data_IF_857587175179
#
_entry.id   IF_857587175179
#
_cell.length_a   1.000
_cell.length_b   1.000
_cell.length_c   1.000
_cell.angle_alpha   90.00
_cell.angle_beta   90.00
_cell.angle_gamma   90.00
#
_symmetry.space_group_name_H-M   'P 1'
#
loop_
_entity.id
_entity.type
_entity.pdbx_description
1 polymer ?
#
# COMPACT_ATOMS: atom_id res chain seq x y z
N UNK A 1 -22.45 28.22 -20.86
CA UNK A 1 -21.66 27.22 -20.99
C UNK A 1 -20.04 27.44 -20.51
N UNK A 2 -20.05 27.71 -19.18
CA UNK A 2 -18.58 27.84 -18.60
C UNK A 2 -17.63 27.06 -19.23
N UNK A 3 -16.34 27.82 -19.26
CA UNK A 3 -15.18 26.95 -19.55
C UNK A 3 -14.74 26.73 -18.27
N UNK A 4 -14.72 25.08 -19.19
CA UNK A 4 -14.10 23.58 -18.19
C UNK A 4 -12.58 23.94 -18.69
N UNK A 5 -12.07 24.18 -17.19
CA UNK A 5 -10.59 24.51 -17.39
C UNK A 5 -10.01 23.09 -17.60
N UNK A 6 -9.41 22.42 -18.64
CA UNK A 6 -8.23 21.36 -18.55
C UNK A 6 -7.85 21.29 -17.37
N UNK A 7 -8.23 20.21 -16.37
CA UNK A 7 -7.61 19.19 -15.82
C UNK A 7 -7.05 18.22 -15.86
N UNK A 8 -5.47 18.45 -15.94
CA UNK A 8 -4.70 17.28 -16.41
C UNK A 8 -5.49 16.11 -15.48
N UNK A 9 -5.57 15.12 -15.95
CA UNK A 9 -5.81 13.61 -15.35
C UNK A 9 -4.66 13.42 -14.85
N UNK A 10 -4.57 12.83 -13.65
CA UNK A 10 -3.21 12.15 -13.18
C UNK A 10 -3.50 11.11 -13.31
N UNK A 11 -2.73 10.67 -14.36
CA UNK A 11 -2.21 9.40 -14.17
C UNK A 11 -1.13 8.42 -12.88
N UNK A 12 -1.90 7.65 -12.58
CA UNK A 12 -1.88 6.70 -11.53
C UNK A 12 -1.13 4.87 -11.82
N UNK A 13 -0.44 4.90 -11.50
CA UNK A 13 0.22 3.23 -11.95
C UNK A 13 -0.44 2.15 -11.45
N UNK A 14 -1.32 2.66 -10.31
CA UNK A 14 -2.68 1.27 -9.85
C UNK A 14 -3.69 1.54 -10.50
N UNK A 15 -3.90 2.65 -11.65
CA UNK A 15 -4.96 1.83 -12.59
C UNK A 15 -4.34 1.29 -13.69
N UNK A 16 -3.51 0.83 -13.80
CA UNK A 16 -2.79 0.23 -15.26
C UNK A 16 -3.36 -0.90 -15.20
N UNK A 17 -4.20 -1.18 -16.74
CA UNK A 17 -4.78 -2.55 -16.91
C UNK A 17 -6.07 -2.40 -16.35
N UNK A 18 -6.40 -1.49 -15.73
CA UNK A 18 -8.25 -1.44 -15.66
C UNK A 18 -8.67 -1.24 -16.20
N UNK A 19 -10.09 -2.39 -16.70
CA UNK A 19 -10.89 -2.26 -17.53
C UNK A 19 -12.43 -1.05 -17.09
N UNK A 20 -12.05 -0.92 -15.85
CA UNK A 20 -13.63 0.17 -15.51
C UNK A 20 -12.87 1.65 -15.52
N UNK A 21 -11.48 1.63 -15.60
CA UNK A 21 -11.04 3.35 -16.00
C UNK A 21 -10.20 3.55 -17.18
N UNK A 22 -10.64 4.34 -17.68
CA UNK A 22 -10.70 5.07 -19.10
C UNK A 22 -9.39 6.14 -18.85
N UNK A 23 -8.15 5.78 -19.55
CA UNK A 23 -7.95 6.87 -19.81
C UNK A 23 -7.85 8.26 -20.18
N UNK A 24 -7.56 9.67 -19.52
CA UNK A 24 -8.47 10.80 -20.34
C UNK A 24 -8.33 11.27 -22.14
N UNK A 25 -7.28 10.22 -22.10
CA UNK A 25 -6.53 10.80 -23.60
C UNK A 25 -7.39 9.97 -24.24
N UNK A 26 -7.74 8.77 -24.15
CA UNK A 26 -8.50 8.09 -25.47
C UNK A 26 -9.69 7.80 -24.79
N UNK A 27 -10.35 8.57 -23.56
CA UNK A 27 -11.87 8.31 -23.56
C UNK A 27 -12.81 8.67 -24.50
N UNK A 28 -14.03 7.95 -24.76
CA UNK A 28 -15.44 7.32 -25.62
C UNK A 28 -16.20 8.77 -25.16
N UNK A 29 -16.30 9.76 -25.64
CA UNK A 29 -17.34 10.63 -25.15
C UNK A 29 -18.82 10.44 -26.05
N UNK A 30 -18.63 9.45 -26.26
CA UNK A 30 -19.93 8.48 -26.82
C UNK A 30 -20.68 7.96 -25.80
N UNK A 31 -19.72 7.41 -24.64
CA UNK A 31 -20.65 6.72 -24.05
C UNK A 31 -20.69 7.33 -22.52
N UNK A 32 -21.63 6.96 -21.50
CA UNK A 32 -21.46 7.62 -20.18
C UNK A 32 -20.40 7.42 -19.50
N UNK A 33 -19.49 8.71 -18.87
CA UNK A 33 -18.59 8.65 -18.56
C UNK A 33 -18.66 9.00 -16.86
N UNK A 34 -18.09 8.57 -15.84
CA UNK A 34 -18.12 9.10 -14.77
C UNK A 34 -17.15 9.84 -14.00
N UNK A 35 -16.78 10.82 -13.66
CA UNK A 35 -15.70 11.62 -13.79
C UNK A 35 -15.14 11.77 -11.80
N UNK A 36 -13.97 10.80 -11.36
CA UNK A 36 -13.81 10.59 -10.59
C UNK A 36 -12.61 12.25 -9.66
N UNK A 37 -13.78 12.67 -8.99
CA UNK A 37 -12.81 14.02 -8.65
C UNK A 37 -12.11 13.98 -7.43
N UNK A 38 -10.73 13.78 -7.16
CA UNK A 38 -10.27 13.43 -6.05
C UNK A 38 -9.87 15.16 -5.54
N UNK A 39 -10.28 16.28 -6.13
CA UNK A 39 -9.55 17.34 -5.16
C UNK A 39 -9.58 17.31 -3.75
N UNK A 40 -8.90 18.24 -3.27
CA UNK A 40 -8.93 18.67 -2.04
C UNK A 40 -10.37 19.29 -1.67
N UNK A 41 -11.19 18.77 -0.65
CA UNK A 41 -12.23 18.78 -0.68
C UNK A 41 -13.30 17.55 -1.29
N UNK A 42 -13.05 16.52 -1.81
CA UNK A 42 -13.72 15.26 -2.22
C UNK A 42 -13.60 14.51 -1.60
N UNK A 43 -12.55 14.29 -0.32
CA UNK A 43 -12.11 13.30 0.15
C UNK A 43 -13.20 12.51 0.94
N UNK A 44 -13.80 11.60 0.87
CA UNK A 44 -14.81 10.78 1.68
C UNK A 44 -14.82 10.75 2.76
N UNK A 45 -13.40 10.56 3.44
CA UNK A 45 -12.94 10.08 4.78
C UNK A 45 -12.66 11.09 5.73
N UNK A 46 -12.93 12.42 4.98
CA UNK A 46 -13.06 13.66 6.03
C UNK A 46 -14.61 14.47 5.97
N UNK A 47 -14.95 15.04 6.84
CA UNK A 47 -16.09 15.51 7.09
C UNK A 47 -15.29 17.35 6.90
N UNK A 48 -15.45 17.99 5.54
CA UNK A 48 -15.14 18.89 5.61
C UNK A 48 -16.22 20.26 6.14
N UNK A 49 -17.48 19.89 6.42
CA UNK A 49 -18.05 20.95 7.19
C UNK A 49 -18.27 21.15 8.34
N UNK A 50 -17.53 20.17 8.87
CA UNK A 50 -16.95 20.30 10.71
C UNK A 50 -15.61 21.05 10.24
N UNK A 51 -14.79 20.50 9.54
CA UNK A 51 -12.90 20.76 9.43
C UNK A 51 -13.39 22.43 9.21
N UNK A 52 -14.27 22.51 7.97
CA UNK A 52 -14.23 24.47 7.70
C UNK A 52 -14.33 25.27 9.28
N UNK A 53 -15.11 24.86 10.00
CA UNK A 53 -15.82 25.20 11.28
C UNK A 53 -14.74 25.48 12.57
N UNK A 54 -14.03 24.06 12.42
CA UNK A 54 -13.11 23.84 13.60
C UNK A 54 -11.64 24.12 12.95
N UNK A 55 -11.26 24.57 11.80
CA UNK A 55 -9.92 24.79 11.56
C UNK A 55 -8.93 23.72 11.58
N UNK A 56 -9.78 22.44 11.83
CA UNK A 56 -9.00 21.20 12.28
C UNK A 56 -9.36 20.01 11.01
N UNK A 57 -8.50 19.41 10.82
CA UNK A 57 -9.00 18.01 10.19
C UNK A 57 -10.33 17.04 11.11
N UNK A 58 -11.61 16.69 10.64
CA UNK A 58 -12.37 16.06 11.05
C UNK A 58 -12.48 15.23 10.45
N UNK A 59 -12.58 13.94 11.11
CA UNK A 59 -12.59 12.40 10.22
C UNK A 59 -14.28 12.43 10.23
N UNK A 60 -14.41 11.75 8.79
CA UNK A 60 -15.99 11.32 8.61
C UNK A 60 -16.29 9.90 8.91
N UNK A 61 -16.54 9.91 10.65
CA UNK A 61 -17.34 8.57 11.48
C UNK A 61 -17.86 7.64 10.29
N UNK A 62 -18.72 7.89 9.72
CA UNK A 62 -19.41 7.31 8.72
C UNK A 62 -19.10 6.58 7.65
N UNK A 63 -17.74 7.02 7.47
CA UNK A 63 -17.17 6.67 6.18
C UNK A 63 -16.50 4.97 6.38
N UNK A 64 -16.96 4.14 4.93
CA UNK A 64 -16.48 2.91 5.12
C UNK A 64 -15.27 2.72 3.78
N UNK A 65 -14.24 2.31 3.77
CA UNK A 65 -13.41 2.31 2.58
C UNK A 65 -14.07 1.01 1.83
N UNK A 66 -14.37 0.92 0.96
CA UNK A 66 -14.36 -0.14 -0.20
C UNK A 66 -13.20 -0.57 -1.36
N UNK A 67 -12.73 -1.53 -1.00
CA UNK A 67 -11.59 -2.40 -1.38
C UNK A 67 -11.48 -1.67 -2.79
N UNK A 68 -10.80 -1.41 -3.21
CA UNK A 68 -10.13 -0.86 -4.72
C UNK A 68 -10.21 -2.25 -5.41
N UNK A 69 -9.66 -1.98 -6.87
CA UNK A 69 -9.06 -2.83 -7.86
C UNK A 69 -7.86 -3.20 -8.36
N UNK A 70 -6.66 -4.22 -8.76
CA UNK A 70 -6.01 -4.27 -9.11
C UNK A 70 -5.61 -5.62 -10.48
N UNK A 71 -5.55 -5.23 -11.22
CA UNK A 71 -5.05 -5.89 -12.67
C UNK A 71 -3.64 -5.38 -13.05
N UNK A 72 -3.11 -6.98 -12.96
CA UNK A 72 -1.82 -7.46 -13.84
C UNK A 72 -1.62 -8.05 -14.89
N UNK A 73 -0.94 -7.57 -15.55
CA UNK A 73 -0.13 -8.16 -16.88
C UNK A 73 0.45 -10.03 -16.84
N UNK A 74 0.24 -10.75 -17.53
CA UNK A 74 1.01 -11.36 -18.14
C UNK A 74 2.81 -11.32 -17.86
N UNK A 75 2.88 -10.44 -18.00
CA UNK A 75 4.56 -9.99 -17.60
C UNK A 75 4.86 -9.53 -16.22
N UNK A 76 3.70 -8.64 -15.94
CA UNK A 76 4.34 -8.59 -14.26
C UNK A 76 3.83 -9.44 -13.29
N UNK A 77 3.12 -10.42 -14.14
CA UNK A 77 3.09 -11.80 -12.91
C UNK A 77 4.50 -12.49 -13.56
N UNK A 78 4.55 -12.55 -14.90
CA UNK A 78 6.32 -13.01 -15.09
C UNK A 78 7.13 -12.52 -13.67
N UNK A 79 7.26 -11.51 -13.70
CA UNK A 79 8.22 -10.59 -13.27
C UNK A 79 7.95 -10.61 -11.85
N UNK A 80 6.64 -10.61 -10.69
CA UNK A 80 6.87 -10.91 -9.95
C UNK A 80 7.01 -12.49 -9.14
N UNK A 81 6.92 -13.56 -9.97
CA UNK A 81 7.30 -14.87 -10.44
C UNK A 81 8.61 -15.08 -10.36
N UNK A 82 9.44 -14.17 -10.74
CA UNK A 82 10.99 -14.07 -10.89
C UNK A 82 10.92 -13.36 -9.51
N UNK A 83 10.74 -13.04 -8.83
CA UNK A 83 11.18 -12.10 -7.14
C UNK A 83 10.79 -13.38 -5.99
N UNK A 84 9.65 -13.54 -6.51
CA UNK A 84 9.77 -14.82 -5.56
C UNK A 84 10.29 -16.34 -5.63
N UNK A 85 10.39 -16.54 -6.81
CA UNK A 85 11.77 -17.41 -6.94
C UNK A 85 13.14 -16.90 -6.46
N UNK A 86 13.80 -15.69 -6.50
CA UNK A 86 15.25 -14.90 -6.35
C UNK A 86 15.24 -14.91 -4.40
N UNK A 87 13.69 -14.59 -4.05
CA UNK A 87 13.38 -14.88 -2.32
C UNK A 87 13.80 -16.26 -2.13
N UNK A 88 13.00 -17.45 -2.67
CA UNK A 88 12.91 -18.99 -1.81
C UNK A 88 14.65 -19.08 -2.30
N UNK A 89 15.30 -18.65 -3.63
CA UNK A 89 16.73 -19.09 -3.70
C UNK A 89 17.58 -18.29 -1.81
N UNK A 90 17.14 -17.22 -2.22
CA UNK A 90 17.91 -16.52 -0.67
C UNK A 90 17.07 -17.59 0.95
N UNK A 91 16.21 -17.59 1.07
CA UNK A 91 15.64 -18.32 2.15
C UNK A 91 16.61 -19.84 1.84
N UNK A 92 17.05 -20.74 1.19
CA UNK A 92 17.54 -21.56 0.94
C UNK A 92 18.66 -21.78 1.23
N UNK A 93 19.26 -20.72 1.49
CA UNK A 93 20.98 -20.54 1.50
C UNK A 93 20.59 -20.99 3.49
N UNK A 94 19.95 -20.75 4.01
CA UNK A 94 20.10 -20.87 5.64
C UNK A 94 18.92 -21.99 6.48
N UNK A 95 18.23 -22.64 5.11
CA UNK A 95 17.09 -23.24 5.16
C UNK A 95 16.96 -24.28 4.32
N UNK A 96 17.00 -25.96 4.36
CA UNK A 96 16.77 -27.16 3.65
C UNK A 96 16.13 -27.19 2.84
N UNK A 97 14.67 -26.67 3.15
CA UNK A 97 12.99 -26.73 1.87
C UNK A 97 12.79 -25.42 1.72
N UNK A 98 11.99 -25.40 1.17
CA UNK A 98 11.64 -24.37 0.11
C UNK A 98 10.21 -23.68 1.49
N UNK A 99 10.26 -22.58 2.09
CA UNK A 99 9.51 -21.81 2.71
C UNK A 99 7.91 -22.10 2.36
N UNK A 100 7.25 -22.39 3.00
CA UNK A 100 5.66 -22.93 2.97
C UNK A 100 4.96 -21.77 2.96
N UNK A 101 5.51 -20.92 3.32
CA UNK A 101 4.37 -19.30 3.71
C UNK A 101 5.46 -18.15 3.22
N UNK A 102 5.07 -16.92 2.99
CA UNK A 102 5.20 -16.11 2.50
C UNK A 102 4.94 -14.52 2.64
N UNK A 103 5.38 -13.38 3.39
CA UNK A 103 5.43 -12.68 4.20
C UNK A 103 5.64 -11.35 3.55
N UNK A 104 4.72 -10.62 2.39
CA UNK A 104 5.58 -9.09 2.55
C UNK A 104 5.49 -8.54 3.35
N UNK A 105 6.45 -7.28 3.71
CA UNK A 105 6.75 -6.77 4.99
C UNK A 105 6.89 -5.27 4.64
N UNK A 106 6.14 -4.30 4.37
CA UNK A 106 6.68 -3.17 4.76
C UNK A 106 7.15 -2.28 5.85
N UNK A 107 8.27 -1.73 6.80
CA UNK A 107 8.36 -1.31 7.62
C UNK A 107 8.98 -0.02 7.88
N UNK A 108 8.29 0.81 7.00
CA UNK A 108 8.20 2.77 6.78
C UNK A 108 7.02 2.62 5.85
N UNK A 109 6.62 3.73 6.53
CA UNK A 109 5.15 4.75 5.83
C UNK A 109 5.71 5.74 5.16
N UNK A 110 7.16 6.46 5.35
CA UNK A 110 7.87 7.36 4.91
C UNK A 110 8.50 7.32 4.33
N UNK A 111 8.10 8.40 3.04
CA UNK A 111 9.58 8.34 2.16
C UNK A 111 10.37 9.28 2.69
N UNK A 112 11.69 8.71 3.37
CA UNK A 112 12.95 9.70 4.05
C UNK A 112 13.32 10.94 3.63
N UNK A 113 12.63 10.99 2.18
CA UNK A 113 13.34 12.41 1.51
C UNK A 113 12.85 13.63 2.32
N UNK A 114 11.43 13.70 2.72
CA UNK A 114 10.90 15.12 3.40
C UNK A 114 10.96 14.98 4.81
N UNK A 115 12.22 15.43 5.29
CA UNK A 115 12.01 15.76 6.63
C UNK A 115 11.47 16.72 7.48
N UNK A 116 10.35 17.28 6.28
CA UNK A 116 9.70 17.65 7.18
C UNK A 116 8.16 17.04 7.17
N UNK A 117 8.15 16.15 6.20
CA UNK A 117 7.21 14.93 5.95
C UNK A 117 7.32 14.20 7.42
N UNK A 118 8.30 13.98 7.57
CA UNK A 118 9.46 12.45 8.33
C UNK A 118 8.29 13.39 10.07
N UNK A 119 9.17 14.61 9.75
CA UNK A 119 8.35 15.15 11.69
C UNK A 119 7.01 14.96 11.84
N UNK A 120 6.15 15.40 10.55
CA UNK A 120 4.58 15.45 11.01
C UNK A 120 3.89 14.34 11.26
N UNK A 121 4.77 13.49 10.57
CA UNK A 121 4.00 11.97 10.38
C UNK A 121 4.92 10.58 11.10
N UNK A 122 5.60 11.03 12.10
CA UNK A 122 6.24 9.98 12.99
C UNK A 122 5.16 9.35 13.71
N UNK A 123 3.87 9.83 13.98
CA UNK A 123 2.98 8.72 14.52
C UNK A 123 2.51 7.26 13.83
N UNK A 124 3.16 7.70 12.38
CA UNK A 124 2.55 6.02 11.64
C UNK A 124 4.12 5.05 11.61
N UNK A 125 5.01 5.11 12.07
CA UNK A 125 6.08 4.51 12.23
C UNK A 125 5.76 4.04 13.26
N UNK A 126 5.86 2.30 13.44
CA UNK A 126 6.24 1.52 14.80
C UNK A 126 7.10 1.34 15.40
N UNK A 127 7.80 2.36 14.33
CA UNK A 127 9.85 2.29 14.80
C UNK A 127 10.41 1.00 14.65
N UNK A 128 11.27 1.40 14.31
CA UNK A 128 12.32 0.29 13.56
C UNK A 128 12.80 -1.07 14.02
N UNK A 129 12.89 -0.71 15.88
CA UNK A 129 13.67 -1.92 16.88
C UNK A 129 12.47 -2.29 16.73
N UNK A 130 11.28 -2.06 16.89
CA UNK A 130 9.53 -3.54 17.05
C UNK A 130 9.83 -3.78 15.59
N UNK A 131 10.03 -3.31 14.68
CA UNK A 131 10.00 -4.38 13.21
C UNK A 131 10.96 -5.20 13.21
N UNK A 132 12.74 -4.73 13.73
CA UNK A 132 13.48 -5.97 13.51
C UNK A 132 12.82 -6.95 14.92
N UNK A 133 12.44 -6.39 15.76
CA UNK A 133 11.97 -7.61 16.94
C UNK A 133 10.73 -8.55 16.40
N UNK A 134 9.58 -8.35 15.53
CA UNK A 134 8.95 -8.89 15.07
C UNK A 134 9.74 -9.86 13.98
N UNK A 135 10.05 -9.11 13.11
CA UNK A 135 10.98 -9.86 11.87
C UNK A 135 11.74 -10.82 12.67
N UNK A 136 12.74 -10.78 13.66
CA UNK A 136 13.24 -11.85 14.29
C UNK A 136 12.95 -12.89 15.12
N UNK A 137 11.49 -12.30 15.41
CA UNK A 137 10.86 -14.05 15.75
C UNK A 137 10.03 -14.55 15.29
N UNK A 138 10.06 -14.13 13.61
CA UNK A 138 9.23 -15.46 12.56
C UNK A 138 10.40 -15.46 11.74
N UNK A 139 11.43 -14.62 10.95
CA UNK A 139 12.13 -15.02 10.17
C UNK A 139 12.59 -16.39 9.72
N UNK A 140 12.77 -17.25 10.85
CA UNK A 140 12.99 -18.99 10.20
C UNK A 140 12.02 -19.17 10.50
N UNK A 141 11.09 -19.70 10.03
CA UNK A 141 9.96 -19.72 10.19
C UNK A 141 8.91 -19.75 8.77
N UNK A 142 9.13 -18.72 8.06
CA UNK A 142 8.70 -17.91 7.35
C UNK A 142 9.41 -16.90 6.64
N UNK A 143 9.31 -16.86 4.82
CA UNK A 143 10.38 -16.44 3.91
C UNK A 143 9.39 -15.05 4.26
N UNK A 144 10.29 -13.76 4.45
CA UNK A 144 9.89 -12.86 4.41
C UNK A 144 10.90 -11.98 3.22
N UNK A 145 10.01 -10.72 2.77
CA UNK A 145 9.86 -10.05 1.42
C UNK A 145 9.97 -8.38 2.12
N UNK A 146 10.88 -8.10 2.36
CA UNK A 146 11.09 -6.80 2.59
C UNK A 146 10.82 -5.43 1.26
N UNK A 147 9.90 -4.44 1.32
CA UNK A 147 10.10 -3.64 0.48
C UNK A 147 11.10 -2.66 1.28
N UNK A 148 11.61 -1.90 0.23
CA UNK A 148 12.61 -1.43 0.61
C UNK A 148 12.88 -0.44 -0.85
N UNK A 149 13.13 1.17 -0.09
CA UNK A 149 13.52 2.04 -1.02
C UNK A 149 15.37 2.17 -0.98
N UNK A 150 16.19 3.14 -1.48
CA UNK A 150 17.37 3.54 -1.78
C UNK A 150 17.76 4.10 0.11
N UNK A 151 16.96 4.93 0.57
CA UNK A 151 17.00 4.98 2.31
C UNK A 151 16.70 4.50 2.96
N UNK A 152 15.83 2.91 2.24
CA UNK A 152 15.38 2.16 3.87
C UNK A 152 16.21 1.48 4.84
N UNK A 153 16.37 1.59 5.39
CA UNK A 153 16.73 0.41 6.47
C UNK A 153 16.41 -0.94 6.33
N UNK A 154 17.57 -2.04 5.65
CA UNK A 154 17.38 -3.28 5.49
C UNK A 154 17.62 -4.23 7.19
N UNK A 155 16.28 -5.28 6.80
CA UNK A 155 16.40 -6.36 8.18
C UNK A 155 17.47 -7.27 7.89
N UNK A 156 18.34 -7.75 8.30
CA UNK A 156 19.05 -9.04 8.19
C UNK A 156 18.02 -10.04 8.07
N UNK A 157 18.34 -11.21 7.47
CA UNK A 157 17.99 -12.36 7.54
C UNK A 157 16.78 -12.22 6.47
N UNK A 158 15.90 -11.09 5.70
CA UNK A 158 15.11 -11.44 5.09
C UNK A 158 15.39 -10.88 3.47
N UNK A 159 14.80 -11.19 2.60
CA UNK A 159 14.77 -10.67 1.32
C UNK A 159 14.50 -9.60 0.85
N UNK A 160 15.42 -8.83 0.48
CA UNK A 160 14.85 -7.36 -0.12
C UNK A 160 15.41 -7.09 -1.58
N UNK A 161 15.12 -6.35 -2.70
CA UNK A 161 15.46 -6.15 -3.34
C UNK A 161 15.11 -4.22 -3.62
N UNK A 162 16.14 -3.34 -3.97
CA UNK A 162 15.64 -2.49 -4.84
C UNK A 162 15.10 -2.02 -6.14
N UNK A 163 15.14 -2.91 -6.67
CA UNK A 163 14.69 -3.06 -8.54
C UNK A 163 12.92 -3.57 -8.26
N UNK A 164 12.43 -3.70 -7.40
CA UNK A 164 11.18 -3.86 -6.65
C UNK A 164 10.90 -2.48 -6.42
N UNK A 165 9.89 -1.68 -7.56
CA UNK A 165 9.39 -0.53 -7.55
C UNK A 165 7.96 -1.28 -7.11
N UNK A 166 7.01 0.05 -7.10
CA UNK A 166 5.82 0.11 -6.38
C UNK A 166 4.61 -0.88 -7.23
N UNK A 167 4.64 -1.05 -8.36
CA UNK A 167 3.87 -1.49 -9.04
C UNK A 167 4.40 -3.09 -9.19
N UNK A 168 5.54 -3.53 -9.38
CA UNK A 168 5.82 -4.59 -9.19
C UNK A 168 6.29 -5.55 -7.47
N UNK A 169 6.08 -4.48 -6.82
CA UNK A 169 5.86 -5.07 -5.40
C UNK A 169 4.17 -5.61 -5.26
N UNK A 170 3.00 -4.65 -5.28
CA UNK A 170 1.62 -5.10 -5.78
C UNK A 170 1.61 -6.65 -6.04
N UNK A 171 2.32 -6.70 -7.51
CA UNK A 171 2.14 -8.10 -8.29
C UNK A 171 2.75 -8.88 -6.88
N UNK A 172 3.80 -8.43 -6.30
CA UNK A 172 4.24 -9.71 -5.76
C UNK A 172 3.70 -9.83 -4.27
N UNK A 173 2.81 -8.89 -3.44
CA UNK A 173 1.68 -8.91 -3.09
C UNK A 173 0.97 -9.76 -3.14
N UNK A 174 0.34 -9.88 -4.50
CA UNK A 174 -0.56 -11.13 -4.69
C UNK A 174 -0.07 -12.31 -5.13
N UNK A 175 1.23 -12.49 -4.67
CA UNK A 175 1.57 -13.90 -4.63
C UNK A 175 2.22 -14.57 -3.27
N UNK A 176 1.97 -13.23 -2.04
CA UNK A 176 2.28 -13.30 -0.93
C UNK A 176 1.24 -13.90 -0.62
N UNK A 177 1.16 -14.64 1.21
CA UNK A 177 -0.14 -15.10 1.57
C UNK A 177 -0.57 -14.37 3.30
N UNK A 178 0.77 -13.13 3.09
CA UNK A 178 0.05 -12.10 4.18
C UNK A 178 1.22 -11.14 3.57
N UNK A 179 0.32 -9.79 3.56
CA UNK A 179 1.08 -8.86 4.29
C UNK A 179 1.10 -7.85 5.72
N UNK A 180 2.23 -7.85 5.99
CA UNK A 180 2.24 -6.67 7.09
C UNK A 180 3.04 -5.66 7.34
N UNK A 181 2.09 -4.12 7.53
CA UNK A 181 2.99 -3.11 7.19
C UNK A 181 1.70 -1.71 8.02
N UNK A 182 2.52 -0.27 8.01
CA UNK A 182 1.82 0.63 8.58
C UNK A 182 0.61 0.71 7.37
N UNK A 183 -0.28 1.99 8.33
CA UNK A 183 -1.45 1.96 7.40
C UNK A 183 -0.50 3.08 6.40
N UNK A 184 -1.35 2.89 5.35
CA UNK A 184 -0.71 3.05 3.56
C UNK A 184 -1.28 2.62 2.48
N UNK A 185 -0.32 2.71 1.32
CA UNK A 185 -0.26 2.28 -0.06
C UNK A 185 -0.72 0.71 0.08
N UNK A 186 0.30 0.01 0.77
CA UNK A 186 0.29 -1.30 0.27
C UNK A 186 -0.87 -2.01 1.29
N UNK A 187 -1.54 -1.49 1.77
CA UNK A 187 -2.54 -1.49 2.81
C UNK A 187 -3.75 -1.81 2.14
N UNK A 188 -4.17 -0.96 1.48
CA UNK A 188 -4.77 -0.11 0.09
C UNK A 188 -4.88 -1.59 -0.92
N UNK A 189 -3.74 -1.66 -1.27
CA UNK A 189 -3.10 -2.99 -2.30
C UNK A 189 -3.59 -4.42 -1.70
N UNK A 190 -3.22 -4.69 -0.44
CA UNK A 190 -3.32 -6.18 -0.08
C UNK A 190 -5.09 -6.27 0.30
N UNK A 191 -5.81 -4.83 0.32
CA UNK A 191 -7.46 -4.78 0.30
C UNK A 191 -8.03 -4.98 -1.16
N UNK A 192 -7.56 -4.51 -1.90
CA UNK A 192 -7.79 -4.36 -3.84
C UNK A 192 -7.34 -5.97 -4.06
N UNK A 193 -6.85 -6.80 -3.76
CA UNK A 193 -5.90 -7.68 -4.03
C UNK A 193 -6.94 -9.07 -3.07
N UNK A 194 -7.55 -8.93 -2.36
CA UNK A 194 -7.81 -9.76 -1.24
C UNK A 194 -7.42 -10.48 -0.40
N UNK A 195 -6.25 -9.91 0.35
CA UNK A 195 -4.98 -10.74 0.78
C UNK A 195 -5.00 -10.29 2.18
N UNK A 196 -4.66 -11.52 2.71
CA UNK A 196 -4.79 -11.16 4.26
C UNK A 196 -3.62 -9.98 4.88
N UNK A 197 -4.55 -9.24 5.67
CA UNK A 197 -3.14 -8.21 6.08
C UNK A 197 -3.27 -8.07 7.70
N UNK A 198 -1.98 -7.03 8.09
CA UNK A 198 -1.83 -6.94 9.58
C UNK A 198 -1.77 -5.85 9.24
N UNK A 199 -2.21 -4.09 9.74
CA UNK A 199 -1.92 -3.16 9.41
C UNK A 199 -1.80 -2.28 10.84
N UNK A 200 -0.88 -2.28 10.79
CA UNK A 200 -0.52 -1.01 12.00
C UNK A 200 -0.57 0.39 11.80
N UNK A 201 -1.46 0.46 12.91
CA UNK A 201 -2.09 2.45 12.92
C UNK A 201 -1.39 3.03 13.83
N UNK A 202 -0.68 3.51 13.73
CA UNK A 202 -0.41 4.43 14.83
C UNK A 202 -0.66 6.28 15.07
N UNK A 203 -2.19 6.16 14.86
CA UNK A 203 -2.55 7.32 15.50
C UNK A 203 -2.59 8.51 14.76
N UNK A 204 -2.38 8.63 13.23
CA UNK A 204 -2.60 9.02 12.52
C UNK A 204 -3.85 9.16 11.80
N UNK A 205 -5.18 8.19 11.83
CA UNK A 205 -6.10 8.09 11.52
C UNK A 205 -6.35 6.75 12.16
N UNK A 206 -7.70 6.93 12.47
CA UNK A 206 -8.08 5.62 13.07
C UNK A 206 -8.53 4.57 12.51
N UNK A 207 -8.51 3.25 12.80
CA UNK A 207 -8.90 1.59 11.73
C UNK A 207 -10.38 1.79 11.14
N UNK A 208 -10.94 2.63 12.20
CA UNK A 208 -12.60 2.58 12.25
C UNK A 208 -12.93 3.79 11.29
N UNK A 209 -11.92 4.83 10.55
CA UNK A 209 -12.50 5.48 9.55
C UNK A 209 -12.04 4.71 8.39
N UNK A 210 -10.83 4.21 8.09
CA UNK A 210 -10.23 3.83 6.94
C UNK A 210 -9.72 2.62 6.82
N UNK A 211 -9.57 1.61 7.76
CA UNK A 211 -9.12 -0.17 7.94
C UNK A 211 -9.93 -0.59 7.28
N UNK A 212 -10.11 -1.78 6.40
CA UNK A 212 -10.68 -3.01 6.02
C UNK A 212 -11.01 -3.91 7.08
N UNK A 213 -12.31 -4.23 7.11
CA UNK A 213 -12.91 -5.12 7.87
C UNK A 213 -12.38 -6.70 7.77
N UNK A 214 -11.78 -6.69 6.60
CA UNK A 214 -11.13 -7.94 5.91
C UNK A 214 -9.26 -7.79 6.64
N UNK A 215 -8.82 -6.86 7.00
CA UNK A 215 -7.68 -7.20 8.42
C UNK A 215 -7.53 -7.11 9.31
N UNK A 216 -6.75 -7.35 9.47
CA UNK A 216 -6.15 -7.24 10.94
C UNK A 216 -5.69 -5.63 11.83
N UNK A 217 -6.37 -4.89 12.18
CA UNK A 217 -6.35 -4.05 12.14
C UNK A 217 -5.98 -3.44 13.64
N UNK A 218 -4.41 -3.23 13.89
CA UNK A 218 -3.58 -2.88 15.09
C UNK A 218 -3.63 -1.53 15.84
N UNK A 219 -4.10 -0.96 16.49
CA UNK A 219 -4.39 0.54 16.78
C UNK A 219 -3.44 0.46 18.27
N UNK A 220 -2.85 1.38 17.94
CA UNK A 220 -1.82 1.97 19.64
C UNK A 220 -2.49 3.53 20.09
#
# INVERSE_FOLDING_TARGET
IGNIKKKEAYHSVVYDNNPNIADCRNVDLKKPIHIIDYHEGNRPYIDYKKSLSSKKYIWNKNFKPTPGELYFTKDENNNADEVIDKAHKFWQKNHKQKAKKIIFVETSSTKIDDYQYSIKHKNKDWGHSNWINLINQIKDKYLIIQSVHEKSTKIDGVYSDLKINFRLACAVINKCDLYVGPEGGFGHVAAALKKNAVIYFGGWISPNVIGYDSHYNIYY
#
